data_IF_630023380655
#
_entry.id   IF_630023380655
#
_cell.length_a   1.000
_cell.length_b   1.000
_cell.length_c   1.000
_cell.angle_alpha   90.00
_cell.angle_beta   90.00
_cell.angle_gamma   90.00
#
_symmetry.space_group_name_H-M   'P 1'
#
loop_
_entity.id
_entity.type
_entity.pdbx_description
1 polymer ?
#
# COMPACT_ATOMS: atom_id res chain seq x y z
N UNK A 1 35.62 5.02 0.46
CA UNK A 1 35.66 3.32 0.35
C UNK A 1 36.09 2.77 -1.40
N UNK A 2 35.70 3.23 -2.06
CA UNK A 2 35.94 2.58 -3.14
C UNK A 2 38.01 2.50 -3.59
N UNK A 3 38.87 3.73 -3.00
CA UNK A 3 39.90 4.03 -3.23
C UNK A 3 40.54 3.78 -1.72
N UNK A 4 39.43 3.17 -1.04
CA UNK A 4 39.83 2.62 0.33
C UNK A 4 40.21 0.86 0.19
N UNK A 5 39.51 0.36 -0.48
CA UNK A 5 39.27 -0.67 -1.05
C UNK A 5 40.54 -1.15 -2.45
N UNK A 6 40.88 -0.06 -2.82
CA UNK A 6 41.90 -0.34 -3.76
C UNK A 6 41.42 -0.38 -5.37
N UNK A 7 40.77 -0.12 -4.92
CA UNK A 7 39.36 -0.52 -6.50
C UNK A 7 38.81 0.97 -7.23
N UNK A 8 39.50 1.05 -8.31
CA UNK A 8 38.54 2.28 -9.25
C UNK A 8 36.83 1.94 -9.32
N UNK A 9 36.46 2.67 -10.08
CA UNK A 9 35.02 3.09 -10.42
C UNK A 9 34.73 1.89 -11.32
N UNK A 10 35.66 1.79 -12.49
CA UNK A 10 35.69 1.12 -13.81
C UNK A 10 35.87 -0.52 -13.16
N UNK A 11 36.79 -0.76 -12.29
CA UNK A 11 36.99 -1.94 -11.91
C UNK A 11 35.79 -2.57 -11.17
N UNK A 12 34.92 -1.62 -10.12
CA UNK A 12 34.29 -2.13 -9.08
C UNK A 12 32.92 -2.40 -10.21
N UNK A 13 32.33 -1.89 -11.18
CA UNK A 13 30.96 -1.94 -12.12
C UNK A 13 31.30 -3.00 -12.64
N UNK A 14 32.86 -3.32 -13.37
CA UNK A 14 33.20 -4.68 -14.19
C UNK A 14 32.87 -5.88 -13.27
N UNK A 15 33.34 -5.42 -11.92
CA UNK A 15 33.24 -6.99 -10.41
C UNK A 15 31.67 -7.66 -10.67
N UNK A 16 30.89 -6.32 -10.42
CA UNK A 16 29.71 -6.00 -9.99
C UNK A 16 28.59 -7.10 -11.07
N UNK A 17 28.77 -6.23 -11.99
CA UNK A 17 27.64 -6.58 -13.47
C UNK A 17 28.61 -8.19 -13.64
N UNK A 18 30.10 -8.43 -13.84
CA UNK A 18 30.07 -10.19 -13.71
C UNK A 18 29.44 -10.73 -12.75
N UNK A 19 29.48 -10.50 -11.22
CA UNK A 19 28.78 -11.49 -10.37
C UNK A 19 27.76 -11.42 -10.55
N UNK A 20 26.59 -10.18 -10.88
CA UNK A 20 25.40 -10.10 -10.94
C UNK A 20 24.87 -11.19 -12.27
N UNK A 21 25.45 -10.56 -13.46
CA UNK A 21 24.93 -12.06 -14.58
C UNK A 21 25.11 -13.02 -14.31
N UNK A 22 26.34 -13.78 -13.72
CA UNK A 22 26.75 -15.26 -13.36
C UNK A 22 25.39 -15.95 -12.39
N UNK A 23 25.24 -14.89 -11.48
CA UNK A 23 24.20 -14.98 -9.98
C UNK A 23 23.02 -15.16 -10.44
N UNK A 24 22.59 -14.01 -11.27
CA UNK A 24 21.50 -13.78 -11.40
C UNK A 24 20.66 -13.27 -11.10
N UNK A 25 21.99 -12.43 -9.58
CA UNK A 25 21.19 -11.80 -8.09
C UNK A 25 21.50 -10.57 -8.29
N UNK A 26 21.25 -9.93 -7.08
CA UNK A 26 22.28 -8.49 -6.88
C UNK A 26 23.06 -8.47 -5.47
N UNK A 27 24.31 -8.65 -5.46
CA UNK A 27 25.02 -9.46 -4.40
C UNK A 27 25.15 -8.17 -3.36
N UNK A 28 24.28 -7.57 -3.19
CA UNK A 28 24.02 -6.71 -1.75
C UNK A 28 22.28 -6.66 -1.68
N UNK A 29 21.70 -6.19 -0.74
CA UNK A 29 20.86 -5.63 -0.47
C UNK A 29 20.16 -4.14 -0.47
N UNK A 30 20.14 -3.79 -2.03
CA UNK A 30 18.93 -3.08 -2.35
C UNK A 30 17.69 -2.40 -1.43
N UNK A 31 17.74 -1.74 -0.80
CA UNK A 31 16.40 -1.28 -0.19
C UNK A 31 16.27 0.28 -0.54
N UNK A 32 15.53 0.14 -0.79
CA UNK A 32 14.72 1.70 -1.13
C UNK A 32 14.47 2.41 -0.06
N UNK A 33 15.09 3.47 -0.32
CA UNK A 33 15.01 5.03 0.59
C UNK A 33 13.50 4.74 1.45
N UNK A 34 13.52 4.31 2.50
CA UNK A 34 11.81 4.31 3.22
C UNK A 34 12.11 6.07 3.35
N UNK A 35 10.89 6.23 3.15
CA UNK A 35 10.00 7.45 3.57
C UNK A 35 10.15 7.97 4.95
N UNK A 36 10.84 9.10 5.46
CA UNK A 36 11.73 9.65 7.13
C UNK A 36 10.89 8.90 8.03
N UNK A 37 9.04 8.64 7.62
CA UNK A 37 8.10 8.29 8.78
C UNK A 37 7.76 7.09 8.64
N UNK A 38 8.29 5.82 7.71
CA UNK A 38 7.75 4.62 7.76
C UNK A 38 7.90 3.48 9.20
N UNK A 39 8.81 4.11 10.17
CA UNK A 39 8.54 3.71 11.45
C UNK A 39 7.87 4.07 12.46
N UNK A 40 6.54 5.05 12.26
CA UNK A 40 5.84 5.37 12.65
C UNK A 40 4.83 4.07 12.61
N UNK A 41 4.86 3.11 13.90
CA UNK A 41 3.37 2.91 14.26
C UNK A 41 2.43 3.63 14.62
N UNK A 42 2.40 4.98 14.76
CA UNK A 42 1.36 5.69 14.74
C UNK A 42 0.61 6.03 13.21
N UNK A 43 1.09 5.66 12.40
CA UNK A 43 0.77 5.82 10.67
C UNK A 43 -0.58 4.79 10.64
N UNK A 44 -0.29 3.26 11.13
CA UNK A 44 -1.53 2.84 11.49
C UNK A 44 -2.95 2.97 12.47
N UNK A 45 -2.60 3.62 13.45
CA UNK A 45 -3.40 4.05 13.93
C UNK A 45 -4.33 5.21 13.68
N UNK A 46 -3.40 6.36 12.98
CA UNK A 46 -3.89 7.74 12.72
C UNK A 46 -4.48 6.99 11.18
N UNK A 47 -4.47 6.13 10.40
CA UNK A 47 -5.58 5.24 9.31
C UNK A 47 -6.60 5.00 10.02
N UNK A 48 -6.52 4.07 10.78
CA UNK A 48 -8.03 3.47 11.43
C UNK A 48 -8.74 4.73 12.10
N UNK A 49 -7.89 5.63 12.90
CA UNK A 49 -8.71 6.74 13.31
C UNK A 49 -9.92 7.22 12.11
N UNK A 50 -9.32 7.99 11.58
CA UNK A 50 -9.78 8.07 9.72
C UNK A 50 -11.11 7.40 9.37
N UNK A 51 -10.94 5.61 9.25
CA UNK A 51 -12.15 5.22 8.56
C UNK A 51 -13.11 4.88 9.44
N UNK A 52 -12.65 4.69 11.02
CA UNK A 52 -13.86 4.77 12.29
C UNK A 52 -15.07 5.88 12.01
N UNK A 53 -13.94 7.25 11.89
CA UNK A 53 -14.99 8.14 11.95
C UNK A 53 -16.08 8.90 10.56
N UNK A 54 -14.90 7.74 9.01
CA UNK A 54 -16.01 7.48 7.79
C UNK A 54 -17.30 6.91 8.22
N UNK A 55 -16.66 5.66 9.24
CA UNK A 55 -17.64 4.63 9.41
C UNK A 55 -18.53 4.82 10.16
N UNK A 56 -18.65 6.06 11.01
CA UNK A 56 -19.77 6.70 11.99
C UNK A 56 -20.48 7.84 11.44
N UNK A 57 -19.39 8.24 10.40
CA UNK A 57 -20.63 9.28 9.65
C UNK A 57 -21.29 8.62 8.85
N UNK A 58 -21.01 7.72 7.86
CA UNK A 58 -21.77 6.70 6.97
C UNK A 58 -23.13 5.70 7.36
N UNK A 59 -22.67 5.95 8.79
CA UNK A 59 -23.66 5.24 9.71
C UNK A 59 -25.01 6.19 9.65
N UNK A 60 -25.85 5.57 8.57
CA UNK A 60 -27.00 6.26 8.57
C UNK A 60 -28.19 4.81 8.66
N UNK A 61 -28.76 5.27 9.28
CA UNK A 61 -29.98 3.74 9.68
C UNK A 61 -30.40 3.81 8.62
N UNK A 62 -30.15 2.61 8.19
CA UNK A 62 -31.28 2.55 6.79
C UNK A 62 -32.13 1.35 7.10
N UNK A 63 -33.24 1.83 7.25
CA UNK A 63 -34.31 1.20 7.36
C UNK A 63 -34.57 0.17 5.52
N UNK A 64 -34.07 -1.20 6.25
CA UNK A 64 -34.17 -1.61 5.43
C UNK A 64 -35.64 -2.39 4.51
N UNK A 65 -36.79 -2.45 5.59
CA UNK A 65 -37.99 -2.64 5.52
C UNK A 65 -38.80 -1.70 4.31
N UNK A 66 -37.99 -0.50 4.26
CA UNK A 66 -38.85 0.66 3.96
C UNK A 66 -38.18 1.34 2.49
N UNK A 67 -36.71 0.47 2.25
CA UNK A 67 -35.84 0.27 1.15
C UNK A 67 -36.87 -0.90 0.02
N UNK A 68 -36.76 -1.85 0.78
CA UNK A 68 -37.37 -3.23 0.38
C UNK A 68 -38.82 -2.60 -0.37
N UNK A 69 -39.46 -2.09 0.80
CA UNK A 69 -41.45 -1.84 0.06
C UNK A 69 -41.03 -0.89 -0.86
N UNK A 70 -40.55 0.00 -0.93
CA UNK A 70 -40.15 0.93 -2.27
C UNK A 70 -39.81 0.19 -3.37
N UNK A 71 -38.59 -0.68 -3.46
CA UNK A 71 -37.93 -1.24 -4.36
C UNK A 71 -39.19 -2.45 -4.80
N UNK A 72 -39.95 -2.98 -3.99
CA UNK A 72 -40.58 -3.50 -4.80
C UNK A 72 -42.06 -2.91 -5.58
N UNK A 73 -42.54 -1.77 -5.04
CA UNK A 73 -43.81 -0.78 -5.37
C UNK A 73 -43.17 -0.56 -6.98
N UNK A 74 -41.36 0.07 -6.83
CA UNK A 74 -40.85 0.16 -8.45
C UNK A 74 -41.21 -0.80 -8.95
N UNK A 75 -40.90 -2.23 -8.69
CA UNK A 75 -40.60 -3.03 -9.74
C UNK A 75 -42.11 -3.28 -10.65
N UNK A 76 -43.61 -3.67 -9.31
CA UNK A 76 -44.56 -4.29 -9.37
C UNK A 76 -45.91 -3.56 -9.66
N UNK A 77 -45.63 -2.12 -9.69
CA UNK A 77 -46.60 -0.72 -8.96
C UNK A 77 -47.21 -1.11 -7.77
N UNK A 78 -48.12 -0.15 -7.04
CA UNK A 78 -48.83 -0.24 -6.23
C UNK A 78 -49.74 -1.42 -6.62
N UNK A 79 -49.86 -2.39 -5.26
CA UNK A 79 -50.65 -3.55 -5.76
C UNK A 79 -51.81 -2.60 -4.86
N UNK A 80 -53.46 -2.10 -5.09
CA UNK A 80 -53.99 -1.27 -4.76
C UNK A 80 -54.60 -3.10 -3.42
#
# INVERSE_FOLDING_TARGET
MLDEMGQTKQTFYETFTKTALRERSIPFMIKAPLPPNASNHHSKLEAFERLEAVRKENKREIDFDKERSGAMHEKYGAID
#
